data_IF_003216017000
#
_entry.id   IF_003216017000
#
_cell.length_a   1.000
_cell.length_b   1.000
_cell.length_c   1.000
_cell.angle_alpha   90.00
_cell.angle_beta   90.00
_cell.angle_gamma   90.00
#
_symmetry.space_group_name_H-M   'P 1'
#
loop_
_entity.id
_entity.type
_entity.pdbx_description
1 polymer ?
#
# COMPACT_ATOMS: atom_id res chain seq x y z
N UNK A 1 -5.87 16.75 9.24
CA UNK A 1 -4.52 17.16 8.84
C UNK A 1 -3.79 17.83 7.70
N UNK A 2 -2.63 16.55 7.50
CA UNK A 2 -2.34 16.03 6.13
C UNK A 2 -3.13 16.15 5.28
N UNK A 3 -4.45 15.91 4.67
CA UNK A 3 -5.34 15.77 3.87
C UNK A 3 -5.78 17.37 3.31
N UNK A 4 -6.24 17.99 4.14
CA UNK A 4 -6.34 19.41 3.78
C UNK A 4 -5.15 19.98 3.93
N UNK A 5 -4.01 19.88 4.39
CA UNK A 5 -2.61 20.54 3.61
C UNK A 5 -2.14 20.34 2.11
N UNK A 6 -3.36 19.25 1.46
CA UNK A 6 -2.87 18.73 0.35
C UNK A 6 -3.95 19.14 -0.54
N UNK A 7 -5.00 19.11 0.29
CA UNK A 7 -6.24 19.86 -0.87
C UNK A 7 -7.27 19.33 -0.16
N UNK A 8 -7.28 17.92 0.07
CA UNK A 8 -8.63 17.13 0.30
C UNK A 8 -9.32 17.65 1.67
N UNK A 9 -10.47 18.10 0.96
CA UNK A 9 -11.24 19.18 2.17
C UNK A 9 -12.49 18.22 2.13
N UNK A 10 -13.12 17.43 1.32
CA UNK A 10 -14.79 16.37 1.58
C UNK A 10 -13.97 15.44 2.19
N UNK A 11 -14.66 15.04 3.28
CA UNK A 11 -14.40 13.77 4.10
C UNK A 11 -15.59 13.05 4.30
N UNK A 12 -16.08 11.84 4.48
CA UNK A 12 -16.98 11.07 4.69
C UNK A 12 -16.11 10.31 5.78
N UNK A 13 -16.63 9.99 6.93
CA UNK A 13 -16.29 8.93 7.99
C UNK A 13 -17.17 8.32 8.04
N UNK A 14 -16.89 6.50 7.83
CA UNK A 14 -17.87 5.81 8.02
C UNK A 14 -17.66 5.44 9.88
N UNK A 15 -18.94 5.43 10.44
CA UNK A 15 -18.67 5.20 12.30
C UNK A 15 -19.76 4.24 12.30
N UNK A 16 -18.89 3.71 13.53
CA UNK A 16 -20.39 2.68 13.97
C UNK A 16 -19.97 2.91 15.59
N UNK A 17 -19.21 1.83 16.11
CA UNK A 17 -18.66 1.84 17.33
C UNK A 17 -18.06 3.09 18.11
N UNK A 18 -18.80 4.06 18.89
CA UNK A 18 -18.35 5.28 19.76
C UNK A 18 -18.72 6.53 18.40
N UNK A 19 -19.45 6.17 18.01
CA UNK A 19 -19.78 7.31 16.60
C UNK A 19 -20.30 8.57 17.70
N UNK A 20 -20.71 8.91 18.38
CA UNK A 20 -21.15 10.34 18.59
C UNK A 20 -20.01 10.95 19.85
N UNK A 21 -18.50 9.75 19.84
CA UNK A 21 -17.75 10.20 20.59
C UNK A 21 -16.76 10.73 19.74
N UNK A 22 -16.61 10.54 18.42
CA UNK A 22 -16.10 10.63 17.09
C UNK A 22 -16.57 11.43 16.32
N UNK A 23 -18.16 11.80 16.32
CA UNK A 23 -18.99 12.83 16.05
C UNK A 23 -18.79 13.93 16.54
N UNK A 24 -18.44 13.83 17.77
CA UNK A 24 -18.19 15.44 18.95
C UNK A 24 -17.10 15.80 19.03
N UNK A 25 -16.21 14.56 18.73
CA UNK A 25 -14.77 15.04 18.65
C UNK A 25 -14.29 16.17 17.17
N UNK A 26 -14.20 15.45 16.17
CA UNK A 26 -14.31 15.97 15.01
C UNK A 26 -15.23 17.15 14.20
N UNK A 27 -16.63 17.43 14.80
CA UNK A 27 -17.76 18.50 14.27
C UNK A 27 -17.81 18.01 12.94
N UNK A 28 -18.10 19.27 12.24
CA UNK A 28 -18.34 19.24 11.14
C UNK A 28 -16.83 19.54 10.43
N UNK A 29 -15.66 19.20 11.04
CA UNK A 29 -14.45 19.21 10.65
C UNK A 29 -14.04 21.12 10.14
N UNK A 30 -14.92 22.09 10.12
CA UNK A 30 -14.59 23.22 10.00
C UNK A 30 -13.23 23.35 10.75
N UNK A 31 -13.33 23.57 12.08
CA UNK A 31 -12.39 23.54 12.74
C UNK A 31 -10.48 23.05 12.22
N UNK A 32 -10.35 22.17 11.49
CA UNK A 32 -9.55 21.27 10.34
C UNK A 32 -9.12 21.82 9.48
N UNK A 33 -10.32 23.03 9.08
CA UNK A 33 -10.21 23.51 7.51
C UNK A 33 -10.64 22.54 6.43
N UNK A 34 -11.59 21.48 6.65
CA UNK A 34 -12.52 20.53 5.96
C UNK A 34 -13.82 20.26 6.40
N UNK A 35 -14.33 19.78 5.23
CA UNK A 35 -16.11 19.80 5.69
C UNK A 35 -16.15 18.37 5.85
N UNK A 36 -16.60 17.69 6.78
CA UNK A 36 -16.96 16.28 7.42
C UNK A 36 -18.24 15.74 7.45
N UNK A 37 -18.80 14.75 6.82
CA UNK A 37 -20.02 14.16 6.46
C UNK A 37 -19.60 12.99 7.25
N UNK A 38 -20.33 12.33 7.72
CA UNK A 38 -20.54 11.32 8.68
C UNK A 38 -21.33 10.02 7.96
N UNK A 39 -21.47 8.98 8.18
CA UNK A 39 -21.96 7.74 7.65
C UNK A 39 -22.36 6.81 9.16
N UNK A 40 -23.47 6.82 9.67
CA UNK A 40 -23.35 5.58 10.80
C UNK A 40 -23.98 4.49 10.42
N UNK A 41 -23.18 3.47 10.47
CA UNK A 41 -23.58 1.87 10.44
C UNK A 41 -24.21 1.35 11.83
N UNK A 42 -25.65 1.75 12.01
CA UNK A 42 -26.53 1.06 12.66
C UNK A 42 -26.27 -1.00 12.93
N UNK A 43 -25.75 -1.04 11.78
CA UNK A 43 -25.19 -2.62 11.59
C UNK A 43 -24.15 -2.72 10.83
N UNK A 44 -23.04 -3.81 11.23
CA UNK A 44 -21.87 -3.55 10.68
C UNK A 44 -22.03 -4.30 9.18
N UNK A 45 -21.08 -3.42 8.16
CA UNK A 45 -21.61 -3.62 6.94
C UNK A 45 -20.17 -3.93 6.24
N UNK A 46 -18.76 -4.93 7.13
CA UNK A 46 -17.74 -4.79 6.83
C UNK A 46 -16.72 -3.60 6.52
N UNK A 47 -15.83 -3.85 6.16
CA UNK A 47 -14.68 -2.59 5.62
C UNK A 47 -15.21 -1.88 4.39
N UNK A 48 -16.11 -2.22 3.60
CA UNK A 48 -16.93 -1.96 2.27
C UNK A 48 -18.27 -1.56 2.05
N UNK A 49 -19.14 -2.02 2.88
CA UNK A 49 -20.66 -2.02 3.07
C UNK A 49 -20.96 -0.54 2.63
N UNK A 50 -20.52 0.05 3.22
CA UNK A 50 -20.88 1.43 3.54
C UNK A 50 -20.87 2.25 2.46
N UNK A 51 -19.82 2.04 1.23
CA UNK A 51 -19.17 2.36 0.13
C UNK A 51 -20.41 2.70 -0.87
N UNK A 52 -21.51 1.27 -0.34
CA UNK A 52 -22.15 1.23 -1.33
C UNK A 52 -23.76 1.87 -0.98
N UNK A 53 -23.56 2.49 0.02
CA UNK A 53 -24.62 3.17 0.46
C UNK A 53 -24.32 4.55 0.40
N UNK A 54 -23.07 5.12 -0.32
CA UNK A 54 -22.40 6.06 0.02
C UNK A 54 -22.39 6.62 -1.70
N UNK A 55 -22.68 5.86 -2.53
CA UNK A 55 -22.32 5.16 -4.06
C UNK A 55 -22.66 6.73 -4.80
N UNK A 56 -23.85 7.13 -4.57
CA UNK A 56 -24.20 8.66 -4.80
C UNK A 56 -23.53 9.89 -4.49
N UNK A 57 -23.27 9.50 -2.92
CA UNK A 57 -22.33 11.32 -2.12
C UNK A 57 -20.63 10.96 -2.80
N UNK A 58 -20.26 9.47 -3.58
CA UNK A 58 -19.08 9.98 -3.60
C UNK A 58 -19.26 10.43 -5.23
N UNK A 59 -19.95 10.04 -5.93
CA UNK A 59 -20.41 10.26 -7.46
C UNK A 59 -19.00 10.09 -8.21
N UNK A 60 -18.87 10.34 -9.16
CA UNK A 60 -18.12 9.73 -10.47
C UNK A 60 -16.55 10.25 -10.48
N UNK A 61 -16.21 10.64 -9.75
CA UNK A 61 -14.51 11.08 -9.53
C UNK A 61 -14.01 10.32 -8.35
N UNK A 62 -12.61 9.85 -9.05
CA UNK A 62 -12.13 9.01 -8.03
C UNK A 62 -11.63 9.66 -6.91
N UNK A 63 -11.52 8.78 -5.84
CA UNK A 63 -11.70 8.84 -4.36
C UNK A 63 -10.46 8.38 -3.64
N UNK A 64 -9.95 8.91 -2.38
CA UNK A 64 -9.36 7.61 -1.67
C UNK A 64 -9.91 7.17 -0.66
N UNK A 65 -10.01 6.18 -0.30
CA UNK A 65 -10.39 5.15 0.64
C UNK A 65 -9.05 4.84 1.76
N UNK A 66 -9.28 5.53 2.91
CA UNK A 66 -7.90 5.09 4.13
C UNK A 66 -8.87 4.65 5.62
N UNK A 67 -8.14 3.43 5.67
CA UNK A 67 -8.13 2.67 6.90
C UNK A 67 -7.94 3.77 8.32
N UNK A 68 -9.14 3.80 8.91
CA UNK A 68 -9.43 4.94 10.12
C UNK A 68 -7.92 4.14 11.12
N UNK A 69 -7.63 3.12 11.20
CA UNK A 69 -6.35 2.44 12.26
C UNK A 69 -5.05 2.67 11.69
N UNK A 70 -4.85 2.96 10.15
CA UNK A 70 -3.88 3.75 10.13
C UNK A 70 -2.96 4.38 10.05
N UNK A 71 -1.72 4.84 11.21
CA UNK A 71 -1.19 5.94 11.24
C UNK A 71 -0.62 6.31 9.51
N UNK A 72 -0.29 7.53 8.97
CA UNK A 72 0.14 7.93 7.64
C UNK A 72 0.76 8.96 7.31
N UNK A 73 1.62 9.62 6.68
CA UNK A 73 2.19 10.64 5.95
C UNK A 73 2.44 10.18 4.79
N UNK A 74 1.71 10.50 3.62
CA UNK A 74 1.94 10.25 2.50
C UNK A 74 1.30 11.00 1.36
N UNK A 75 2.49 11.80 0.67
CA UNK A 75 2.00 12.41 -0.37
C UNK A 75 1.04 12.21 -1.73
N UNK A 76 -0.56 12.26 -0.98
CA UNK A 76 -1.66 12.01 -1.96
C UNK A 76 -1.62 12.21 -3.06
N UNK A 77 -0.84 13.67 -3.80
CA UNK A 77 -0.99 13.87 -4.63
C UNK A 77 -0.16 13.41 -5.80
N UNK A 78 0.87 13.32 -5.83
CA UNK A 78 1.62 11.99 -6.20
C UNK A 78 1.20 10.62 -6.31
N UNK A 79 0.71 10.25 -5.20
CA UNK A 79 -0.25 8.92 -5.66
C UNK A 79 -1.56 8.97 -6.18
N UNK A 80 -2.31 10.24 -6.17
CA UNK A 80 -3.37 10.54 -7.25
C UNK A 80 -2.47 10.51 -8.70
N UNK A 81 -1.93 11.48 -8.87
CA UNK A 81 -1.04 11.79 -10.36
C UNK A 81 -0.70 10.45 -10.81
N UNK A 82 -0.04 9.45 -10.01
CA UNK A 82 0.33 8.18 -10.75
C UNK A 82 -1.40 6.92 -10.69
N UNK A 83 -1.95 6.89 -10.35
CA UNK A 83 -3.44 6.48 -10.40
C UNK A 83 -4.24 7.12 -11.82
N UNK A 84 -4.11 8.44 -12.00
CA UNK A 84 -4.51 8.96 -13.24
C UNK A 84 -3.63 8.46 -14.65
N UNK A 85 -2.23 8.80 -14.16
CA UNK A 85 -1.12 7.93 -15.30
C UNK A 85 -1.94 6.59 -16.25
N UNK A 86 -2.07 5.61 -14.96
CA UNK A 86 -2.33 4.23 -15.66
C UNK A 86 -3.73 4.05 -16.42
N UNK A 87 -4.18 4.78 -15.89
CA UNK A 87 -5.85 5.20 -16.44
C UNK A 87 -6.94 3.53 -15.39
N UNK A 88 -6.10 2.39 -14.92
CA UNK A 88 -7.22 1.75 -13.75
C UNK A 88 -7.47 2.04 -13.17
N UNK A 89 -8.14 1.28 -12.62
CA UNK A 89 -9.58 1.45 -11.93
C UNK A 89 -9.03 1.58 -10.12
N UNK A 90 -7.99 0.71 -9.83
CA UNK A 90 -7.76 1.09 -8.31
C UNK A 90 -6.12 1.12 -8.12
N UNK A 91 -5.63 1.76 -7.53
CA UNK A 91 -4.36 1.86 -6.87
C UNK A 91 -4.59 1.35 -5.86
N UNK A 92 -3.41 0.62 -5.24
CA UNK A 92 -2.80 0.23 -3.85
C UNK A 92 -1.65 0.92 -3.36
N UNK A 93 -2.28 1.54 -2.59
CA UNK A 93 -0.09 1.79 -2.00
C UNK A 93 0.15 0.62 -1.25
N UNK A 94 1.57 0.01 -1.87
CA UNK A 94 2.00 -0.60 -1.14
C UNK A 94 3.57 -0.95 -0.75
N UNK A 95 4.44 -1.04 0.18
CA UNK A 95 4.94 -0.73 0.76
C UNK A 95 5.98 -2.40 1.65
N UNK A 96 7.36 -2.45 1.74
CA UNK A 96 7.53 -3.45 2.21
C UNK A 96 7.07 -3.45 3.59
N UNK A 97 7.13 -5.11 3.79
CA UNK A 97 6.88 -5.16 5.39
C UNK A 97 7.54 -5.96 6.54
N UNK A 98 7.82 -5.39 7.59
CA UNK A 98 8.67 -6.06 8.18
C UNK A 98 8.44 -7.92 8.24
N UNK A 99 7.35 -7.98 8.41
CA UNK A 99 6.42 -9.47 8.43
C UNK A 99 5.55 -9.57 7.37
N UNK A 100 6.52 -9.97 6.28
CA UNK A 100 5.48 -10.48 4.78
C UNK A 100 4.81 -11.59 5.58
N UNK A 101 5.12 -12.46 5.58
CA UNK A 101 4.78 -13.82 6.01
C UNK A 101 3.00 -13.94 6.52
N UNK A 102 3.10 -12.52 7.47
CA UNK A 102 1.85 -12.13 7.91
C UNK A 102 0.88 -11.59 7.09
N UNK A 103 0.87 -10.98 6.27
CA UNK A 103 0.40 -10.15 5.34
C UNK A 103 -0.06 -10.75 4.07
N UNK A 104 -0.96 -10.07 3.45
CA UNK A 104 -1.09 -10.31 2.32
C UNK A 104 -0.01 -9.94 0.86
N UNK A 105 0.43 -10.52 0.34
CA UNK A 105 1.22 -10.48 -0.49
C UNK A 105 0.84 -10.40 -1.91
N UNK A 106 1.12 -8.69 -2.85
CA UNK A 106 0.93 -8.45 -3.83
C UNK A 106 1.96 -8.65 -4.73
N UNK A 107 1.49 -9.49 -5.78
CA UNK A 107 2.42 -10.00 -7.18
C UNK A 107 1.91 -9.38 -8.16
N UNK A 108 2.99 -8.42 -8.54
CA UNK A 108 2.24 -7.45 -9.86
C UNK A 108 3.65 -7.47 -10.97
N UNK A 109 3.13 -7.26 -12.34
CA UNK A 109 4.39 -7.09 -13.16
C UNK A 109 5.31 -5.75 -12.96
N UNK A 110 6.31 -5.70 -14.41
CA UNK A 110 7.30 -4.67 -14.09
C UNK A 110 6.41 -3.05 -13.97
N UNK A 111 5.12 -3.03 -14.76
CA UNK A 111 4.83 -1.75 -14.85
C UNK A 111 3.27 -1.46 -13.12
N UNK A 112 4.11 -2.30 -12.68
CA UNK A 112 3.04 -2.29 -11.02
C UNK A 112 1.36 -2.59 -11.27
N UNK A 113 1.13 -3.50 -12.60
CA UNK A 113 -0.11 -3.91 -12.67
C UNK A 113 -0.76 -5.54 -11.94
N UNK A 114 -1.51 -5.41 -11.10
CA UNK A 114 -1.50 -6.39 -9.73
C UNK A 114 -2.15 -7.57 -10.55
N UNK A 115 -1.23 -8.91 -10.61
CA UNK A 115 -1.27 -10.12 -11.14
C UNK A 115 -1.80 -10.76 -10.08
N UNK A 116 -1.38 -10.95 -8.88
CA UNK A 116 -2.10 -12.09 -7.62
C UNK A 116 -2.25 -11.20 -6.38
N UNK A 117 -3.01 -11.50 -5.52
CA UNK A 117 -2.95 -10.84 -4.05
C UNK A 117 -3.23 -12.77 -3.52
N UNK A 118 -1.85 -13.03 -2.58
CA UNK A 118 -1.73 -13.70 -1.88
C UNK A 118 -2.23 -13.92 -0.60
N UNK A 119 -3.01 -14.59 0.02
CA UNK A 119 -2.98 -14.41 1.21
C UNK A 119 -2.45 -15.08 2.16
N UNK A 120 -1.98 -15.43 3.24
CA UNK A 120 -0.98 -16.11 4.15
C UNK A 120 -1.24 -17.41 4.79
N UNK A 121 -2.28 -17.67 3.98
CA UNK A 121 -2.66 -19.47 3.68
C UNK A 121 -2.72 -19.65 2.65
N UNK A 122 -1.91 -18.60 1.32
CA UNK A 122 -1.79 -19.36 -0.13
C UNK A 122 -0.43 -19.64 -0.50
N UNK A 123 -0.13 -20.85 -0.99
CA UNK A 123 1.07 -20.75 -1.68
C UNK A 123 2.03 -19.79 -1.94
N UNK A 124 3.05 -19.46 -1.60
CA UNK A 124 3.93 -18.17 -1.91
C UNK A 124 4.92 -18.91 -2.81
N UNK A 125 5.49 -18.23 -4.13
CA UNK A 125 6.56 -18.46 -4.43
C UNK A 125 8.08 -17.85 -3.08
N UNK A 126 8.86 -19.00 -3.97
CA UNK A 126 10.59 -18.92 -3.21
C UNK A 126 10.58 -17.26 -3.22
N UNK A 127 10.97 -16.58 -3.91
CA UNK A 127 11.23 -15.07 -3.93
C UNK A 127 10.61 -14.40 -4.49
N UNK A 128 9.89 -12.96 -4.21
CA UNK A 128 9.41 -12.47 -4.23
C UNK A 128 9.98 -10.79 -3.86
N UNK A 129 9.39 -10.02 -4.31
CA UNK A 129 9.08 -8.65 -3.93
C UNK A 129 8.25 -8.39 -2.47
N UNK A 130 8.63 -7.75 -1.65
CA UNK A 130 8.59 -7.35 -0.70
C UNK A 130 7.23 -6.52 -0.31
N UNK A 131 6.09 -6.80 -0.79
CA UNK A 131 4.77 -5.86 -1.54
C UNK A 131 3.73 -6.26 -0.73
N UNK A 132 3.23 -5.29 0.38
CA UNK A 132 1.73 -5.44 0.58
C UNK A 132 0.90 -4.40 0.67
N UNK A 133 -0.08 -4.53 1.21
CA UNK A 133 -0.83 -3.59 0.60
C UNK A 133 -1.44 -2.78 1.73
N UNK A 134 -1.10 -1.11 2.36
CA UNK A 134 -1.05 -0.74 3.34
C UNK A 134 -2.39 0.12 3.98
N UNK A 135 -3.29 -0.42 2.84
CA UNK A 135 -5.35 -0.21 3.13
C UNK A 135 -5.13 1.24 3.08
N UNK A 136 -4.66 1.75 2.32
CA UNK A 136 -4.50 3.23 1.31
C UNK A 136 -4.86 3.50 -0.06
N UNK A 137 -5.65 3.85 -0.53
CA UNK A 137 -6.68 2.87 -1.91
C UNK A 137 -6.61 4.60 -2.60
N UNK A 138 -6.45 4.57 -4.05
CA UNK A 138 -7.30 5.71 -4.57
C UNK A 138 -8.27 4.49 -5.71
N UNK A 139 -9.48 5.06 -5.67
CA UNK A 139 -10.50 3.84 -6.40
C UNK A 139 -11.64 4.93 -7.25
N UNK A 140 -11.39 4.13 -8.48
CA UNK A 140 -12.79 4.83 -9.16
C UNK A 140 -13.69 4.84 -8.72
N UNK A 141 -15.22 4.82 -8.55
CA UNK A 141 -16.18 4.44 -8.09
C UNK A 141 -16.93 3.69 -8.84
N UNK A 142 -16.64 3.69 -10.16
CA UNK A 142 -16.96 2.38 -11.46
C UNK A 142 -16.62 0.93 -10.65
N UNK A 143 -15.65 0.82 -9.68
CA UNK A 143 -15.16 -0.22 -9.26
C UNK A 143 -16.52 -0.88 -8.19
N UNK A 144 -17.52 0.27 -7.58
CA UNK A 144 -18.15 -0.53 -6.45
C UNK A 144 -19.63 -0.88 -7.39
N UNK A 145 -19.81 -0.24 -8.87
CA UNK A 145 -20.87 -0.82 -9.70
C UNK A 145 -20.66 -1.97 -10.58
N UNK A 146 -19.18 -2.02 -11.01
CA UNK A 146 -19.03 -3.28 -11.37
C UNK A 146 -18.69 -4.70 -10.55
N UNK A 147 -18.73 -4.61 -9.15
CA UNK A 147 -18.56 -5.31 -7.80
C UNK A 147 -20.08 -5.86 -7.51
N UNK A 148 -21.76 -5.08 -7.94
CA UNK A 148 -22.55 -5.35 -7.71
C UNK A 148 -22.93 -6.97 -8.51
N UNK A 149 -21.72 -6.92 -9.65
CA UNK A 149 -22.47 -8.14 -10.54
C UNK A 149 -22.04 -9.46 -9.81
N UNK A 150 -21.03 -9.08 -8.88
CA UNK A 150 -20.62 -10.83 -8.12
C UNK A 150 -20.88 -10.77 -7.05
N UNK A 151 -21.90 -9.70 -5.98
CA UNK A 151 -22.23 -9.36 -4.65
C UNK A 151 -23.98 -10.05 -4.69
N UNK A 152 -24.29 -10.81 -3.73
CA UNK A 152 -25.51 -10.81 -3.34
C UNK A 152 -26.43 -9.93 -3.10
N UNK A 153 -27.32 -9.23 -3.45
CA UNK A 153 -28.20 -7.99 -3.63
C UNK A 153 -29.10 -8.22 -2.82
N UNK A 154 -29.22 -7.51 -2.19
CA UNK A 154 -30.92 -7.64 -0.84
C UNK A 154 -32.00 -7.09 -1.95
N UNK A 155 -32.63 -7.61 -2.41
CA UNK A 155 -34.03 -7.56 -2.88
C UNK A 155 -34.92 -6.15 -2.73
N UNK A 156 -35.02 -6.15 -1.13
CA UNK A 156 -35.54 -4.82 -0.80
C UNK A 156 -35.26 -3.71 -0.51
N UNK A 157 -33.67 -3.93 -0.50
CA UNK A 157 -32.65 -2.71 -0.19
C UNK A 157 -31.91 -1.90 -1.40
N UNK A 158 -31.93 -3.29 -2.58
CA UNK A 158 -30.50 -2.68 -3.42
C UNK A 158 -29.53 -2.45 -3.59
N UNK A 159 -29.06 -2.80 -2.23
CA UNK A 159 -27.51 -2.97 -1.54
C UNK A 159 -27.52 -4.41 -1.72
N UNK A 160 -25.66 -4.59 -1.19
CA UNK A 160 -25.44 -5.76 -1.38
C UNK A 160 -25.45 -6.30 0.62
N UNK A 161 -25.67 -7.73 0.50
CA UNK A 161 -26.37 -8.10 1.96
C UNK A 161 -25.56 -8.82 3.05
N UNK A 162 -25.61 -8.21 3.95
CA UNK A 162 -24.84 -8.47 4.75
C UNK A 162 -23.28 -7.53 5.01
N UNK A 163 -21.77 -8.55 5.32
CA UNK A 163 -21.08 -7.55 5.52
C UNK A 163 -19.90 -7.93 4.05
N UNK A 164 -19.42 -6.58 3.55
CA UNK A 164 -18.42 -6.68 2.18
C UNK A 164 -16.96 -6.15 2.72
N UNK A 165 -16.22 -7.55 1.99
CA UNK A 165 -14.86 -7.39 2.55
C UNK A 165 -14.10 -7.00 1.04
N UNK A 166 -13.60 -5.67 1.51
CA UNK A 166 -12.92 -4.70 0.59
C UNK A 166 -12.24 -5.60 -0.16
N UNK A 167 -11.08 -6.62 0.47
CA UNK A 167 -9.84 -6.81 -0.31
C UNK A 167 -10.34 -8.53 -0.66
N UNK A 168 -11.25 -9.10 -0.51
CA UNK A 168 -11.96 -10.54 -0.46
C UNK A 168 -13.13 -10.13 -2.26
N UNK A 169 -13.76 -9.30 -1.70
CA UNK A 169 -15.00 -9.13 -2.75
C UNK A 169 -14.82 -8.39 -3.73
N UNK A 170 -14.00 -7.32 -3.88
CA UNK A 170 -13.92 -5.76 -4.65
C UNK A 170 -12.50 -5.84 -5.07
N UNK A 171 -11.37 -6.20 -4.44
CA UNK A 171 -10.05 -5.61 -4.60
C UNK A 171 -9.40 -7.07 -5.44
N UNK A 172 -9.85 -7.94 -5.12
CA UNK A 172 -9.12 -9.71 -5.56
C UNK A 172 -9.70 -9.97 -6.71
N UNK A 173 -10.46 -9.82 -6.92
CA UNK A 173 -11.42 -9.74 -8.08
C UNK A 173 -11.09 -9.37 -9.80
N UNK A 174 -10.02 -8.09 -9.21
CA UNK A 174 -9.27 -6.93 -10.35
C UNK A 174 -7.91 -7.77 -10.75
N UNK A 175 -7.37 -8.45 -9.52
CA UNK A 175 -6.11 -9.49 -10.46
C UNK A 175 -6.18 -9.94 -11.32
N UNK A 176 -4.81 -9.37 -12.22
CA UNK A 176 -5.11 -9.94 -13.65
C UNK A 176 -5.53 -9.17 -14.85
N UNK A 177 -6.58 -8.41 -14.36
CA UNK A 177 -7.47 -7.64 -15.29
C UNK A 177 -6.92 -6.62 -15.94
N UNK A 178 -5.75 -6.23 -15.60
CA UNK A 178 -5.23 -4.52 -16.18
C UNK A 178 -5.73 -3.29 -15.25
N UNK A 179 -6.52 -3.61 -14.23
CA UNK A 179 -7.53 -2.53 -13.72
C UNK A 179 -6.88 -2.27 -12.04
N UNK A 180 -6.16 -2.87 -11.64
CA UNK A 180 -5.48 -2.55 -10.39
C UNK A 180 -3.69 -2.61 -10.33
N UNK A 181 -3.40 -1.64 -9.48
CA UNK A 181 -1.47 -1.15 -9.72
C UNK A 181 -1.20 -0.60 -8.83
N UNK A 182 0.33 -1.41 -7.89
CA UNK A 182 0.68 -0.91 -7.13
C UNK A 182 1.44 0.52 -7.17
N UNK A 183 1.25 1.12 -5.93
CA UNK A 183 1.79 2.41 -6.26
C UNK A 183 2.93 2.06 -4.65
N UNK A 184 4.32 1.44 -4.75
CA UNK A 184 5.00 1.42 -4.35
C UNK A 184 6.05 2.56 -3.24
N UNK A 185 5.77 2.65 -2.53
CA UNK A 185 6.49 3.63 -1.60
C UNK A 185 6.85 3.57 -0.21
N UNK A 186 8.43 4.10 -0.35
CA UNK A 186 8.95 4.12 1.25
C UNK A 186 8.43 4.79 2.17
N UNK A 187 6.99 5.59 1.90
CA UNK A 187 6.53 6.72 3.03
C UNK A 187 6.03 6.26 4.13
N UNK A 188 5.50 6.62 5.40
CA UNK A 188 5.64 5.68 6.63
C UNK A 188 3.69 5.77 6.57
N UNK A 189 3.65 4.39 6.27
CA UNK A 189 2.22 4.24 6.73
C UNK A 189 2.64 2.71 8.06
N UNK A 190 1.92 2.65 9.11
CA UNK A 190 1.61 1.63 10.46
C UNK A 190 0.27 2.01 10.39
N UNK A 191 -0.40 0.30 10.66
CA UNK A 191 -1.45 0.09 11.43
C UNK A 191 -1.10 0.45 12.95
N UNK A 192 -2.16 0.79 13.95
CA UNK A 192 -1.94 0.98 15.33
C UNK A 192 -3.21 0.32 15.60
N UNK A 193 -3.20 -1.18 15.27
CA UNK A 193 -4.48 -1.64 15.80
C UNK A 193 -4.04 -2.60 17.22
N UNK A 194 -3.14 -2.76 17.90
CA UNK A 194 -2.42 -2.68 18.90
C UNK A 194 -1.99 -1.76 19.50
N UNK A 195 -1.67 -2.03 21.38
CA UNK A 195 -1.16 -1.20 21.70
C UNK A 195 0.06 -1.28 21.75
N UNK A 196 1.16 -1.86 21.38
CA UNK A 196 2.41 -1.72 21.36
C UNK A 196 2.23 -1.03 19.60
N UNK A 197 1.41 -1.48 18.48
CA UNK A 197 1.63 -0.51 17.45
C UNK A 197 1.61 1.07 17.90
N UNK A 198 0.44 1.39 18.36
CA UNK A 198 0.17 2.57 19.04
C UNK A 198 1.41 3.54 19.68
N UNK A 199 2.24 3.13 20.58
CA UNK A 199 3.11 3.18 21.36
C UNK A 199 4.65 3.69 20.40
N UNK A 200 4.76 2.89 19.28
CA UNK A 200 5.78 2.81 18.39
C UNK A 200 5.37 3.87 17.35
N UNK A 201 3.99 4.27 16.96
CA UNK A 201 3.84 5.20 16.11
C UNK A 201 3.80 6.69 17.02
N UNK A 202 3.55 6.81 18.17
CA UNK A 202 3.44 7.83 18.96
C UNK A 202 5.20 8.09 19.24
N UNK A 203 5.85 7.18 19.14
CA UNK A 203 7.15 7.44 19.42
C UNK A 203 7.95 8.07 17.96
N UNK A 204 7.24 7.27 16.94
CA UNK A 204 7.75 7.61 15.75
C UNK A 204 7.60 8.87 15.53
N UNK A 205 6.46 9.77 15.40
CA UNK A 205 5.71 11.47 15.38
C UNK A 205 6.67 12.09 16.15
N UNK A 206 7.08 11.61 17.67
CA UNK A 206 8.04 11.99 18.72
C UNK A 206 9.14 12.57 18.25
N UNK A 207 10.06 11.39 17.19
CA UNK A 207 11.21 11.83 16.90
C UNK A 207 11.29 11.73 15.39
N UNK A 208 10.04 12.26 14.79
CA UNK A 208 10.00 12.87 13.22
C UNK A 208 9.94 12.00 12.39
N UNK A 209 10.26 10.67 12.59
CA UNK A 209 10.24 9.03 11.74
C UNK A 209 9.34 9.50 10.51
N UNK A 210 8.27 9.91 10.95
CA UNK A 210 6.76 9.81 10.47
C UNK A 210 6.98 11.01 8.94
N UNK A 211 7.25 12.00 9.05
CA UNK A 211 7.65 13.45 8.43
C UNK A 211 8.58 13.47 7.58
N UNK A 212 9.88 12.60 8.09
CA UNK A 212 10.92 12.38 7.41
C UNK A 212 10.74 11.76 5.91
N UNK A 213 9.64 11.09 6.27
CA UNK A 213 9.69 9.98 4.68
C UNK A 213 8.46 10.34 3.73
N UNK A 214 8.10 11.38 4.23
CA UNK A 214 7.07 11.74 3.26
C UNK A 214 7.75 12.44 2.18
N UNK A 215 7.47 11.79 0.69
CA UNK A 215 7.76 12.19 -0.55
C UNK A 215 7.67 13.52 -0.95
N UNK A 216 7.04 14.27 -0.46
CA UNK A 216 7.09 15.88 -0.70
C UNK A 216 8.38 16.60 0.12
N UNK A 217 8.68 15.99 0.79
CA UNK A 217 10.37 16.68 1.16
C UNK A 217 11.41 15.83 0.87
N UNK A 218 12.71 16.42 0.67
CA UNK A 218 13.54 16.40 0.53
C UNK A 218 14.37 14.69 1.17
N UNK A 219 14.53 13.43 0.60
CA UNK A 219 15.02 12.63 0.82
C UNK A 219 16.32 12.52 1.03
N UNK A 220 17.19 11.87 1.94
CA UNK A 220 18.21 11.54 2.43
C UNK A 220 17.76 9.94 1.63
N UNK A 221 19.55 9.85 1.42
CA UNK A 221 19.38 8.08 0.55
C UNK A 221 20.97 8.14 0.72
N UNK A 222 21.18 6.65 0.99
CA UNK A 222 22.53 5.75 0.81
C UNK A 222 22.14 5.01 -0.33
N UNK A 223 23.18 5.48 -1.51
CA UNK A 223 23.01 4.53 -2.60
C UNK A 223 24.30 3.56 -2.27
N UNK A 224 23.70 2.43 -2.65
CA UNK A 224 24.48 1.11 -2.26
C UNK A 224 24.47 0.24 -3.78
N UNK A 225 25.86 -0.15 -4.23
CA UNK A 225 26.00 -1.38 -5.10
C UNK A 225 25.66 -2.42 -4.22
N UNK A 226 25.31 -3.74 -5.84
CA UNK A 226 24.65 -4.77 -5.53
C UNK A 226 25.87 -5.89 -5.27
N UNK A 227 26.43 -6.04 -6.09
CA UNK A 227 27.65 -7.10 -6.57
C UNK A 227 28.78 -6.82 -5.57
N UNK A 228 29.25 -7.15 -4.43
CA UNK A 228 30.10 -6.83 -3.48
C UNK A 228 30.02 -6.10 -2.56
N UNK A 229 28.66 -5.40 -2.34
CA UNK A 229 28.48 -4.35 -1.20
C UNK A 229 27.11 -5.33 -0.88
N UNK A 230 26.07 -5.63 -1.72
CA UNK A 230 24.87 -6.45 -0.72
C UNK A 230 25.42 -8.19 -0.90
N UNK A 231 25.74 -8.48 -2.36
CA UNK A 231 25.65 -10.19 -2.34
C UNK A 231 27.72 -10.05 -2.21
N UNK A 232 27.86 -11.40 -1.93
CA UNK A 232 29.24 -11.98 -2.49
C UNK A 232 29.64 -11.82 -3.60
N UNK A 233 30.74 -10.97 -4.14
CA UNK A 233 31.00 -10.84 -5.52
C UNK A 233 31.56 -12.67 -6.01
N UNK A 234 30.96 -12.54 -7.14
CA UNK A 234 30.98 -13.83 -7.95
C UNK A 234 31.51 -13.15 -9.44
N UNK A 235 31.96 -12.20 -9.76
CA UNK A 235 32.08 -11.87 -11.02
C UNK A 235 31.16 -10.96 -11.67
N UNK A 236 30.81 -11.43 -12.72
CA UNK A 236 29.22 -11.45 -13.65
C UNK A 236 28.45 -12.52 -13.07
N UNK A 237 27.50 -12.38 -11.91
CA UNK A 237 26.32 -13.03 -11.46
C UNK A 237 25.21 -13.52 -12.76
N UNK A 238 25.06 -14.59 -13.08
CA UNK A 238 24.06 -15.09 -14.41
C UNK A 238 23.39 -15.75 -13.50
N UNK A 239 23.37 -16.72 -12.24
CA UNK A 239 22.51 -18.02 -11.93
C UNK A 239 22.04 -17.37 -10.80
N UNK A 240 20.86 -17.39 -10.50
CA UNK A 240 20.10 -17.14 -9.15
C UNK A 240 20.64 -17.97 -7.52
N UNK A 241 20.80 -18.94 -8.11
CA UNK A 241 22.08 -19.70 -6.96
C UNK A 241 23.28 -19.59 -6.37
N UNK A 242 24.14 -18.58 -7.41
CA UNK A 242 25.36 -17.51 -7.29
C UNK A 242 24.54 -16.80 -6.12
N UNK A 243 23.77 -16.05 -5.67
CA UNK A 243 22.83 -14.97 -4.98
C UNK A 243 23.22 -15.30 -3.40
N UNK A 244 24.29 -14.56 -2.92
CA UNK A 244 24.49 -14.97 -1.43
C UNK A 244 24.83 -13.40 -0.58
N UNK A 245 23.74 -13.42 0.03
CA UNK A 245 24.31 -12.21 0.61
C UNK A 245 24.93 -12.13 1.76
N UNK A 246 26.15 -11.08 1.75
CA UNK A 246 27.04 -10.45 2.67
C UNK A 246 26.77 -10.70 4.25
N UNK A 247 27.26 -11.28 4.81
CA UNK A 247 26.62 -10.98 6.88
C UNK A 247 26.75 -9.66 7.00
N UNK A 248 25.30 -9.98 7.41
CA UNK A 248 24.97 -8.31 8.60
C UNK A 248 24.61 -7.25 7.36
N UNK A 249 24.76 -7.50 6.32
CA UNK A 249 23.93 -6.50 5.14
C UNK A 249 22.60 -6.07 5.37
N UNK A 250 21.38 -7.14 5.91
CA UNK A 250 20.07 -6.72 5.90
C UNK A 250 19.98 -5.77 7.46
N UNK A 251 20.77 -6.33 8.38
CA UNK A 251 21.24 -5.23 9.54
C UNK A 251 21.26 -3.77 9.37
N UNK A 252 22.66 -3.90 8.47
CA UNK A 252 23.26 -2.66 7.98
C UNK A 252 21.99 -1.50 7.38
N UNK A 253 20.98 -2.35 6.20
CA UNK A 253 20.37 -1.67 5.27
C UNK A 253 19.07 -1.33 6.40
N UNK A 254 18.27 -2.05 7.38
CA UNK A 254 18.01 -2.00 8.51
C UNK A 254 17.84 -0.32 9.37
N UNK A 255 18.96 -0.56 9.31
CA UNK A 255 19.79 0.98 10.36
C UNK A 255 19.04 1.79 9.53
N UNK A 256 19.98 1.75 8.13
CA UNK A 256 19.79 3.00 7.17
C UNK A 256 18.63 3.71 7.36
N UNK A 257 17.32 2.84 6.97
CA UNK A 257 16.35 2.87 7.19
C UNK A 257 15.93 3.45 8.39
N UNK A 258 15.99 2.98 9.46
CA UNK A 258 15.82 3.44 11.03
C UNK A 258 16.10 4.87 11.12
N UNK A 259 17.74 5.30 10.17
CA UNK A 259 17.91 6.59 10.42
C UNK A 259 17.44 7.57 9.51
N UNK A 260 16.20 7.38 9.45
CA UNK A 260 15.71 8.06 8.10
C UNK A 260 16.28 8.19 6.93
N UNK A 261 16.96 7.82 6.23
CA UNK A 261 17.74 7.25 4.88
C UNK A 261 17.00 6.41 4.16
N UNK A 262 16.95 6.67 2.83
CA UNK A 262 16.47 5.55 1.86
C UNK A 262 17.98 4.64 1.53
N UNK A 263 17.35 3.39 1.30
CA UNK A 263 18.56 2.57 1.05
C UNK A 263 18.39 2.37 -0.32
N UNK A 264 19.08 2.65 -0.80
CA UNK A 264 18.77 2.89 -2.88
C UNK A 264 20.03 2.31 -3.31
N UNK A 265 19.30 0.49 -4.06
CA UNK A 265 20.34 -0.50 -4.59
C UNK A 265 20.70 0.10 -5.60
N UNK A 266 21.61 0.55 -6.82
CA UNK A 266 22.18 1.00 -7.98
C UNK A 266 23.40 -0.03 -8.48
N UNK A 267 23.02 -0.52 -9.36
CA UNK A 267 23.89 -1.91 -10.05
C UNK A 267 23.68 -1.75 -11.74
N UNK A 268 24.91 -2.13 -12.22
CA UNK A 268 25.13 -2.26 -13.43
C UNK A 268 25.60 -3.72 -14.03
N UNK A 269 24.21 -4.58 -14.61
CA UNK A 269 24.52 -5.35 -14.96
C UNK A 269 24.66 -5.81 -16.24
N UNK A 270 26.03 -6.13 -16.85
CA UNK A 270 26.68 -6.11 -18.17
C UNK A 270 26.00 -7.60 -19.10
N UNK A 271 25.50 -8.21 -17.95
CA UNK A 271 24.99 -9.77 -18.41
C UNK A 271 24.20 -9.58 -19.86
N UNK A 272 23.35 -8.54 -19.45
CA UNK A 272 21.77 -8.10 -20.26
C UNK A 272 22.47 -8.24 -21.40
N UNK A 273 23.08 -7.01 -21.49
CA UNK A 273 23.41 -6.07 -22.81
C UNK A 273 24.39 -7.39 -23.63
N UNK A 274 24.83 -7.75 -23.08
CA UNK A 274 25.77 -9.91 -23.51
C UNK A 274 25.00 -10.54 -23.91
N UNK A 275 23.27 -10.68 -23.67
CA UNK A 275 22.59 -11.68 -23.76
C UNK A 275 22.68 -12.96 -22.95
N UNK A 276 23.39 -12.90 -21.95
CA UNK A 276 23.89 -13.94 -20.49
C UNK A 276 22.86 -14.11 -19.89
N UNK A 277 22.17 -13.09 -19.43
CA UNK A 277 20.42 -13.34 -18.71
C UNK A 277 19.65 -12.66 -19.67
N UNK A 278 18.48 -13.28 -18.89
CA UNK A 278 17.68 -12.62 -19.55
C UNK A 278 16.52 -11.20 -18.64
N UNK A 279 16.21 -10.29 -18.88
CA UNK A 279 15.57 -9.36 -17.85
C UNK A 279 14.68 -10.35 -16.31
N UNK A 280 14.14 -11.07 -17.22
CA UNK A 280 12.98 -12.00 -16.22
C UNK A 280 13.96 -12.74 -15.13
N UNK A 281 14.96 -13.77 -15.64
CA UNK A 281 16.17 -14.06 -14.54
C UNK A 281 16.77 -12.90 -13.92
N UNK A 282 16.90 -11.88 -14.32
CA UNK A 282 17.40 -10.76 -13.55
C UNK A 282 16.45 -10.54 -12.66
N UNK A 283 15.40 -10.27 -13.32
CA UNK A 283 14.43 -9.60 -11.50
C UNK A 283 14.06 -10.88 -10.82
N UNK A 284 14.26 -11.97 -11.24
CA UNK A 284 14.33 -13.31 -10.16
C UNK A 284 15.34 -13.45 -9.35
N UNK A 285 16.53 -12.96 -9.82
CA UNK A 285 17.67 -12.47 -8.87
C UNK A 285 17.38 -11.84 -7.76
N UNK A 286 16.46 -10.07 -8.28
CA UNK A 286 16.39 -9.54 -7.73
C UNK A 286 15.53 -9.79 -6.47
N UNK A 287 14.67 -10.24 -6.46
CA UNK A 287 13.51 -10.80 -5.85
C UNK A 287 13.94 -11.64 -4.80
N UNK A 288 14.47 -12.85 -5.00
CA UNK A 288 15.46 -13.26 -4.16
C UNK A 288 16.23 -12.11 -3.14
N UNK A 289 17.07 -11.22 -3.69
CA UNK A 289 17.76 -10.29 -2.94
C UNK A 289 16.15 -9.23 -2.13
N UNK A 290 15.39 -8.63 -2.69
CA UNK A 290 14.58 -8.30 -1.93
C UNK A 290 13.72 -9.29 -0.91
N UNK A 291 13.42 -10.63 -0.85
CA UNK A 291 12.92 -11.70 -0.15
C UNK A 291 14.23 -11.65 1.32
N UNK A 292 15.48 -11.46 1.08
CA UNK A 292 16.14 -11.95 2.12
C UNK A 292 16.79 -10.64 2.73
N UNK A 293 16.75 -9.82 2.25
CA UNK A 293 16.78 -8.62 2.86
C UNK A 293 15.89 -8.18 3.70
#
# INVERSE_FOLDING_TARGET
RSLCAQGFKDLILTVGYLADKIMAYFGDGSQLGVKIDYFVEETPLGNAGALFRLREKIGDEPFLLLNADAAFDVDFNRMVAFHKSHGGLVTLFTHPNSHPYDSGLIIADDKGNVEKWLAKEDERPQWYDNRVNAGLHVIEPKVLDISLEHLEIDPETGFPKGKVDLDRQILKPLCGTGQMFCYDSPEYVKDMGTPDRFHQVEADYKNGTVQAKNLSNKQKAVFLDRDGTINKYVGFLRNIDDFELIDGVSEAIKKINQSGYLAIVVTNQPVIARGEVSWEELNEIHKKMATLL
#
